data_IF_881002821493
#
_entry.id   IF_881002821493
#
_cell.length_a   1.000
_cell.length_b   1.000
_cell.length_c   1.000
_cell.angle_alpha   90.00
_cell.angle_beta   90.00
_cell.angle_gamma   90.00
#
_symmetry.space_group_name_H-M   'P 1'
#
loop_
_entity.id
_entity.type
_entity.pdbx_description
1 polymer ?
#
# COMPACT_ATOMS: atom_id res chain seq x y z
N UNK A 1 -42.18 -7.69 -15.39
CA UNK A 1 -41.88 -8.17 -14.17
C UNK A 1 -41.04 -6.74 -13.68
N UNK A 2 -41.92 -7.07 -12.51
CA UNK A 2 -40.85 -5.98 -11.25
C UNK A 2 -39.93 -6.11 -10.83
N UNK A 3 -38.54 -5.92 -11.01
CA UNK A 3 -37.48 -5.94 -10.76
C UNK A 3 -37.38 -6.45 -8.91
N UNK A 4 -36.60 -7.07 -7.90
CA UNK A 4 -36.69 -7.29 -6.67
C UNK A 4 -36.12 -5.62 -6.34
N UNK A 5 -36.42 -5.24 -5.67
CA UNK A 5 -36.04 -3.80 -4.68
C UNK A 5 -34.98 -4.39 -3.39
N UNK A 6 -34.43 -4.22 -3.43
CA UNK A 6 -33.32 -4.05 -2.28
C UNK A 6 -33.09 -2.77 -1.42
N UNK A 7 -33.82 -2.85 -0.23
CA UNK A 7 -33.58 -1.69 0.84
C UNK A 7 -32.26 -1.59 1.53
N UNK A 8 -31.46 -1.05 1.29
CA UNK A 8 -29.80 -1.26 1.96
C UNK A 8 -30.09 0.03 2.76
N UNK A 9 -30.18 -0.40 4.23
CA UNK A 9 -29.37 0.68 5.02
C UNK A 9 -27.76 0.65 5.58
N UNK A 10 -26.86 1.73 5.75
CA UNK A 10 -25.74 1.98 5.70
C UNK A 10 -26.19 2.48 7.33
N UNK A 11 -25.64 1.49 8.24
CA UNK A 11 -25.52 2.04 9.49
C UNK A 11 -24.69 3.10 10.23
N UNK A 12 -24.73 3.73 10.58
CA UNK A 12 -24.00 4.89 11.83
C UNK A 12 -22.55 4.22 12.44
N UNK A 13 -22.84 3.08 13.01
CA UNK A 13 -21.91 2.51 13.32
C UNK A 13 -20.98 1.62 12.22
N UNK A 14 -20.67 2.13 10.95
CA UNK A 14 -20.00 1.45 10.39
C UNK A 14 -18.57 2.36 10.27
N UNK A 15 -18.77 3.22 10.44
CA UNK A 15 -17.31 4.46 10.70
C UNK A 15 -16.73 3.59 11.94
N UNK A 16 -17.42 3.56 13.05
CA UNK A 16 -16.35 2.95 14.24
C UNK A 16 -15.89 1.78 13.57
N UNK A 17 -16.54 0.50 13.17
CA UNK A 17 -16.29 -0.80 12.56
C UNK A 17 -14.94 -0.59 11.74
N UNK A 18 -14.97 0.67 10.41
CA UNK A 18 -14.15 1.29 9.48
C UNK A 18 -12.85 1.40 9.99
N UNK A 19 -12.83 2.55 10.99
CA UNK A 19 -11.33 2.57 11.84
C UNK A 19 -11.00 1.80 12.68
N UNK A 20 -11.72 1.07 13.76
CA UNK A 20 -11.06 -0.10 13.85
C UNK A 20 -10.66 -0.87 13.00
N UNK A 21 -11.24 -1.86 12.23
CA UNK A 21 -10.93 -2.36 11.19
C UNK A 21 -8.99 -1.90 10.46
N UNK A 22 -9.13 -0.94 10.35
CA UNK A 22 -8.00 -0.17 9.45
C UNK A 22 -6.73 0.04 11.33
N UNK A 23 -7.53 0.85 12.02
CA UNK A 23 -6.29 0.36 13.43
C UNK A 23 -5.99 -0.58 13.63
N UNK A 24 -6.71 -1.74 13.74
CA UNK A 24 -6.00 -2.92 14.25
C UNK A 24 -5.24 -3.93 13.21
N UNK A 25 -4.55 -3.57 11.95
CA UNK A 25 -4.02 -4.44 10.78
C UNK A 25 -2.73 -4.42 11.36
N UNK A 26 -2.38 -5.63 11.06
CA UNK A 26 -0.85 -6.27 11.49
C UNK A 26 0.16 -5.38 11.24
N UNK A 27 1.36 -5.02 11.09
CA UNK A 27 2.79 -4.29 10.90
C UNK A 27 2.86 -4.56 9.42
N UNK A 28 2.87 -6.09 9.38
CA UNK A 28 3.68 -6.13 8.37
C UNK A 28 2.68 -6.26 6.87
N UNK A 29 1.32 -6.58 6.79
CA UNK A 29 0.15 -6.07 6.44
C UNK A 29 -0.34 -4.55 6.03
N UNK A 30 0.24 -3.67 6.84
CA UNK A 30 0.34 -2.63 7.12
C UNK A 30 0.50 -1.42 5.63
N UNK A 31 -0.56 -0.71 5.11
CA UNK A 31 -0.30 0.40 4.15
C UNK A 31 -0.59 1.80 4.37
N UNK A 32 -0.65 2.63 3.54
CA UNK A 32 -1.61 3.99 3.79
C UNK A 32 -2.67 3.68 4.72
N UNK A 33 -3.05 4.73 5.95
CA UNK A 33 -3.68 4.76 6.10
C UNK A 33 -5.10 4.94 5.72
N UNK A 34 -5.29 5.72 5.30
CA UNK A 34 -6.24 6.15 3.95
C UNK A 34 -6.90 5.00 3.21
N UNK A 35 -5.99 4.20 2.70
CA UNK A 35 -6.10 3.50 1.84
C UNK A 35 -6.76 2.53 2.58
N UNK A 36 -6.46 1.80 4.13
CA UNK A 36 -6.79 1.03 5.16
C UNK A 36 -8.52 1.28 5.54
N UNK A 37 -9.15 2.37 5.97
CA UNK A 37 -10.08 2.95 5.80
C UNK A 37 -11.19 2.63 4.61
N UNK A 38 -10.69 3.30 3.57
CA UNK A 38 -11.71 3.05 2.13
C UNK A 38 -11.44 1.63 2.51
N UNK A 39 -10.45 0.46 2.06
CA UNK A 39 -10.54 -1.02 1.79
C UNK A 39 -11.50 -1.52 3.01
N UNK A 40 -11.48 -1.14 4.34
CA UNK A 40 -12.35 -1.29 5.68
C UNK A 40 -13.59 -0.97 5.28
N UNK A 41 -14.12 0.20 5.14
CA UNK A 41 -15.39 0.41 4.56
C UNK A 41 -15.82 -0.33 3.50
N UNK A 42 -15.21 -0.91 2.16
CA UNK A 42 -15.40 -1.20 1.62
C UNK A 42 -15.95 -2.65 1.92
N UNK A 43 -15.30 -3.52 3.01
CA UNK A 43 -15.53 -4.53 3.16
C UNK A 43 -16.97 -4.43 4.08
N UNK A 44 -16.89 -3.57 4.94
CA UNK A 44 -18.24 -3.32 5.46
C UNK A 44 -19.33 -2.78 4.80
N UNK A 45 -19.02 -2.41 3.98
CA UNK A 45 -20.40 -2.13 2.65
C UNK A 45 -21.02 -3.67 2.01
N UNK A 46 -19.83 -4.18 1.43
CA UNK A 46 -20.01 -5.88 1.32
C UNK A 46 -20.27 -6.18 1.58
N UNK A 47 -20.66 -6.68 3.36
CA UNK A 47 -20.99 -7.33 4.41
C UNK A 47 -22.95 -6.84 4.74
N UNK A 48 -22.75 -5.77 4.58
CA UNK A 48 -23.72 -4.79 4.80
C UNK A 48 -25.03 -5.43 3.28
N UNK A 49 -24.76 -5.18 2.13
CA UNK A 49 -25.69 -6.01 1.32
C UNK A 49 -25.82 -6.65 1.26
N UNK A 50 -24.47 -8.11 1.29
CA UNK A 50 -24.79 -9.62 1.61
C UNK A 50 -25.92 -9.78 2.99
N UNK A 51 -25.83 -8.98 3.75
CA UNK A 51 -26.96 -9.55 4.89
C UNK A 51 -28.37 -8.37 4.77
N UNK A 52 -28.27 -7.73 3.41
CA UNK A 52 -29.90 -7.18 2.84
C UNK A 52 -30.26 -8.38 1.52
N UNK A 53 -29.37 -9.37 1.26
CA UNK A 53 -29.72 -10.07 0.33
C UNK A 53 -29.32 -10.00 -1.00
N UNK A 54 -28.30 -8.78 -1.37
CA UNK A 54 -27.52 -8.58 -2.64
C UNK A 54 -26.20 -9.29 -2.47
N UNK A 55 -26.23 -10.38 -3.44
CA UNK A 55 -24.89 -10.90 -3.45
C UNK A 55 -23.87 -10.30 -4.24
N UNK A 56 -22.33 -10.40 -3.85
CA UNK A 56 -21.74 -9.84 -3.70
C UNK A 56 -20.67 -10.66 -4.38
N UNK A 57 -19.96 -10.18 -5.48
CA UNK A 57 -18.75 -10.87 -6.68
C UNK A 57 -17.45 -10.10 -5.85
N UNK A 58 -17.01 -10.93 -4.85
CA UNK A 58 -15.31 -10.14 -4.63
C UNK A 58 -14.53 -10.44 -4.95
N UNK A 59 -14.30 -11.70 -6.15
CA UNK A 59 -13.33 -11.81 -7.26
C UNK A 59 -13.46 -11.20 -8.30
N UNK A 60 -13.98 -10.27 -8.50
CA UNK A 60 -14.16 -9.45 -9.51
C UNK A 60 -13.84 -7.82 -9.94
N UNK A 61 -12.53 -7.64 -10.32
CA UNK A 61 -12.46 -6.35 -10.15
C UNK A 61 -12.69 -5.22 -11.50
N UNK A 62 -13.34 -4.53 -11.30
CA UNK A 62 -13.95 -3.49 -11.67
C UNK A 62 -12.85 -2.76 -12.42
N UNK A 63 -12.99 -2.55 -14.33
CA UNK A 63 -11.98 -1.30 -14.51
C UNK A 63 -13.04 -0.14 -14.61
N UNK A 64 -12.53 0.63 -15.91
CA UNK A 64 -12.96 2.10 -15.67
C UNK A 64 -14.26 1.66 -16.16
N UNK A 65 -15.34 2.25 -14.85
CA UNK A 65 -16.58 2.57 -15.33
C UNK A 65 -17.14 4.12 -15.45
N UNK A 66 -17.73 4.15 -16.48
CA UNK A 66 -18.49 5.26 -16.60
C UNK A 66 -19.88 5.43 -15.83
N UNK A 67 -19.77 5.77 -14.34
CA UNK A 67 -20.49 6.58 -13.76
C UNK A 67 -21.95 7.37 -14.22
N UNK A 68 -21.20 8.40 -14.93
CA UNK A 68 -22.47 9.17 -15.70
C UNK A 68 -23.21 8.53 -16.51
N UNK A 69 -23.44 7.41 -17.12
CA UNK A 69 -24.22 6.73 -18.15
C UNK A 69 -25.01 5.77 -17.24
N UNK A 70 -24.60 5.36 -15.96
CA UNK A 70 -25.76 4.56 -15.72
C UNK A 70 -26.97 4.56 -15.84
N UNK A 71 -27.74 3.30 -15.89
CA UNK A 71 -29.03 3.67 -15.93
C UNK A 71 -29.74 4.01 -14.58
N UNK A 72 -29.09 3.79 -13.41
CA UNK A 72 -29.51 4.11 -11.83
C UNK A 72 -28.78 5.33 -11.74
N UNK A 73 -29.45 5.83 -10.96
CA UNK A 73 -28.32 7.18 -10.35
C UNK A 73 -29.45 8.01 -9.38
N UNK A 74 -29.13 7.94 -8.30
CA UNK A 74 -29.53 8.49 -6.97
C UNK A 74 -28.53 9.92 -6.68
N UNK A 75 -28.90 11.24 -6.79
CA UNK A 75 -28.56 12.54 -5.78
C UNK A 75 -28.87 12.39 -4.41
N UNK A 76 -28.36 12.56 -3.39
CA UNK A 76 -28.24 12.76 -2.18
C UNK A 76 -28.06 14.27 -1.91
N UNK A 77 -26.71 14.13 -1.01
CA UNK A 77 -26.08 15.54 -0.52
C UNK A 77 -24.72 15.95 -1.07
N UNK A 78 -25.01 17.19 -0.95
CA UNK A 78 -23.27 17.79 -1.57
C UNK A 78 -22.44 18.04 -0.33
N UNK A 79 -21.30 17.67 -0.72
CA UNK A 79 -20.11 18.24 0.06
C UNK A 79 -19.77 19.42 -0.03
N UNK A 80 -19.59 20.28 1.34
CA UNK A 80 -19.44 21.56 0.91
C UNK A 80 -17.68 21.59 1.54
N UNK A 81 -16.87 22.28 0.92
CA UNK A 81 -15.80 22.34 1.37
C UNK A 81 -15.62 24.28 0.95
N UNK A 82 -14.14 24.61 1.93
CA UNK A 82 -13.80 25.31 1.73
C UNK A 82 -12.70 25.59 1.24
N UNK A 83 -12.13 26.65 0.14
CA UNK A 83 -11.05 27.19 -0.21
C UNK A 83 -10.26 28.18 -0.43
N UNK A 84 -9.01 28.56 -1.02
CA UNK A 84 -8.50 29.94 -1.00
C UNK A 84 -7.27 29.75 0.18
N UNK A 85 -6.90 31.04 0.07
CA UNK A 85 -5.52 31.06 1.21
C UNK A 85 -5.93 31.26 2.33
N UNK A 86 -7.45 31.54 3.05
CA UNK A 86 -8.10 31.97 4.23
C UNK A 86 -9.33 30.84 4.39
N UNK A 87 -9.16 29.56 3.41
CA UNK A 87 -10.67 29.06 3.43
C UNK A 87 -11.94 29.75 3.21
N UNK A 88 -11.66 30.85 2.35
CA UNK A 88 -13.20 31.95 1.90
C UNK A 88 -13.59 31.24 0.69
N UNK A 89 -13.50 30.60 -0.15
CA UNK A 89 -13.93 29.87 -1.32
C UNK A 89 -14.53 29.18 -0.84
N UNK A 90 -16.08 29.11 -0.78
CA UNK A 90 -17.15 28.10 -0.77
C UNK A 90 -17.24 26.97 -1.83
N UNK A 91 -17.03 25.86 -2.25
CA UNK A 91 -17.30 25.02 -3.44
C UNK A 91 -17.76 23.77 -2.59
N UNK A 92 -19.09 23.67 -3.57
CA UNK A 92 -20.15 22.59 -3.16
C UNK A 92 -19.26 21.40 -4.45
N UNK A 93 -19.48 20.29 -3.86
CA UNK A 93 -18.92 18.88 -4.56
C UNK A 93 -20.07 18.00 -4.59
N UNK A 94 -21.05 17.98 -5.84
CA UNK A 94 -21.97 16.97 -5.97
C UNK A 94 -22.10 15.89 -6.85
N UNK A 95 -22.93 15.20 -6.83
CA UNK A 95 -22.84 13.51 -7.40
C UNK A 95 -21.79 13.74 -8.92
N UNK A 96 -22.32 14.50 -9.78
CA UNK A 96 -21.61 14.96 -10.92
C UNK A 96 -20.18 15.32 -10.98
N UNK A 97 -19.86 15.62 -9.94
CA UNK A 97 -18.24 16.33 -9.83
C UNK A 97 -17.75 15.09 -9.27
N UNK A 98 -18.11 14.22 -8.19
CA UNK A 98 -17.59 13.25 -7.76
C UNK A 98 -16.97 11.85 -8.67
N UNK A 99 -18.73 11.79 -9.07
CA UNK A 99 -18.57 10.68 -10.62
C UNK A 99 -17.51 10.42 -11.86
N UNK A 100 -16.90 11.82 -11.82
CA UNK A 100 -15.93 12.44 -12.97
C UNK A 100 -14.97 11.47 -12.54
N UNK A 101 -14.68 11.27 -11.24
CA UNK A 101 -13.28 10.88 -10.62
C UNK A 101 -13.41 9.08 -10.19
N UNK A 102 -12.73 8.69 -10.64
CA UNK A 102 -12.80 6.92 -10.31
C UNK A 102 -12.96 6.28 -9.11
N UNK A 103 -12.93 4.92 -8.37
CA UNK A 103 -13.03 4.82 -7.44
C UNK A 103 -12.11 4.25 -6.86
N UNK A 104 -10.49 4.51 -7.25
CA UNK A 104 -9.21 4.26 -6.51
C UNK A 104 -9.15 4.91 -5.68
N UNK A 105 -7.39 5.20 -5.19
CA UNK A 105 -6.84 6.38 -4.44
C UNK A 105 -7.28 7.53 -4.73
N UNK A 106 -7.03 7.92 -5.97
CA UNK A 106 -7.21 9.17 -7.05
C UNK A 106 -8.38 9.79 -5.86
N UNK A 107 -9.57 9.04 -6.64
CA UNK A 107 -10.40 9.68 -5.63
C UNK A 107 -10.79 10.20 -4.43
N UNK A 108 -9.92 9.49 -3.78
CA UNK A 108 -9.96 10.12 -2.13
C UNK A 108 -9.10 11.75 -2.29
N UNK A 109 -7.58 12.06 -3.35
CA UNK A 109 -7.32 12.68 -3.32
C UNK A 109 -8.09 14.18 -4.31
N UNK A 110 -8.87 13.62 -5.25
CA UNK A 110 -9.19 14.87 -6.09
C UNK A 110 -10.67 14.70 -5.23
N UNK A 111 -11.03 14.42 -4.36
CA UNK A 111 -12.49 14.89 -3.74
C UNK A 111 -12.47 15.45 -2.62
N UNK A 112 -10.66 15.29 -1.66
CA UNK A 112 -10.37 16.03 -1.01
C UNK A 112 -9.26 17.20 -1.41
N UNK A 113 -8.60 17.39 -2.65
CA UNK A 113 -7.46 18.46 -2.79
C UNK A 113 -8.22 19.62 -2.80
N UNK A 114 -9.24 20.21 -2.76
CA UNK A 114 -10.32 21.41 -2.92
C UNK A 114 -10.24 22.01 -1.42
N UNK A 115 -9.63 21.14 -0.28
CA UNK A 115 -9.82 21.82 1.16
C UNK A 115 -8.52 21.44 1.66
N UNK A 116 -7.52 21.03 0.66
CA UNK A 116 -6.04 20.83 1.46
C UNK A 116 -5.80 19.78 2.96
N UNK A 117 -7.02 18.99 2.73
CA UNK A 117 -7.71 18.27 4.25
C UNK A 117 -5.71 17.40 3.92
N UNK A 118 -5.55 17.23 4.84
CA UNK A 118 -4.05 16.79 5.20
C UNK A 118 -4.61 14.79 4.94
N UNK A 119 -4.32 14.55 3.68
CA UNK A 119 -4.22 13.20 3.21
C UNK A 119 -3.01 13.56 3.12
N UNK A 120 -1.77 13.97 3.36
CA UNK A 120 -0.30 14.16 3.49
C UNK A 120 -0.02 13.32 4.80
N UNK A 121 -1.13 13.51 5.82
CA UNK A 121 -0.60 12.52 6.87
C UNK A 121 -1.86 11.40 7.62
N UNK A 122 -0.99 10.51 7.19
CA UNK A 122 -2.00 9.48 7.12
C UNK A 122 -2.37 8.69 8.16
N UNK A 123 -2.91 9.19 9.39
CA UNK A 123 -3.29 9.40 10.63
C UNK A 123 -4.85 9.66 11.21
N UNK A 124 -5.32 8.74 12.19
CA UNK A 124 -6.26 8.92 12.82
C UNK A 124 -7.07 10.59 13.33
N UNK A 125 -5.96 11.61 13.66
CA UNK A 125 -6.47 12.43 13.56
C UNK A 125 -6.55 13.55 12.77
N UNK A 126 -5.85 12.91 11.82
CA UNK A 126 -6.14 13.63 10.18
C UNK A 126 -7.50 13.74 9.85
N UNK A 127 -8.08 12.83 10.33
CA UNK A 127 -10.00 12.66 10.13
C UNK A 127 -10.83 13.55 10.67
N UNK A 128 -10.21 14.49 11.68
CA UNK A 128 -11.51 15.27 12.56
C UNK A 128 -11.97 16.19 11.91
N UNK A 129 -11.72 16.79 10.80
CA UNK A 129 -12.78 17.81 10.22
C UNK A 129 -13.59 17.27 8.89
N UNK A 130 -14.14 17.58 7.99
CA UNK A 130 -14.83 17.21 7.32
C UNK A 130 -13.87 16.32 6.28
N UNK A 131 -14.16 15.18 6.41
CA UNK A 131 -13.04 14.27 5.79
C UNK A 131 -14.27 13.65 4.61
N UNK A 132 -13.69 13.43 3.83
CA UNK A 132 -14.06 12.16 2.37
C UNK A 132 -12.93 10.93 2.73
N UNK A 133 -14.11 9.64 2.28
CA UNK A 133 -13.27 8.99 2.21
C UNK A 133 -13.09 8.17 0.74
N UNK A 134 -13.63 9.59 -0.35
CA UNK A 134 -14.04 9.07 -1.65
C UNK A 134 -14.85 8.60 -1.92
N UNK A 135 -14.78 7.72 -3.70
CA UNK A 135 -15.85 6.91 -4.53
C UNK A 135 -15.40 6.12 -3.84
N UNK A 136 -16.32 5.10 -3.50
CA UNK A 136 -16.24 3.28 -3.46
C UNK A 136 -17.32 2.75 -4.19
N UNK A 137 -16.84 1.44 -5.18
CA UNK A 137 -17.34 0.70 -5.38
C UNK A 137 -17.38 -0.57 -5.24
N UNK A 138 -18.36 -1.52 -5.30
CA UNK A 138 -18.54 -3.24 -5.40
C UNK A 138 -19.23 -3.63 -6.23
N UNK A 139 -18.47 -4.93 -6.90
CA UNK A 139 -18.54 -5.69 -7.10
C UNK A 139 -19.68 -6.65 -6.67
N UNK A 140 -21.46 -6.61 -7.70
CA UNK A 140 -21.86 -7.97 -7.86
C UNK A 140 -21.99 -8.76 -8.14
N UNK A 141 -22.98 -10.15 -8.10
CA UNK A 141 -23.51 -10.91 -9.02
C UNK A 141 -24.30 -10.43 -10.11
N UNK A 142 -24.73 -10.56 -11.14
CA UNK A 142 -25.53 -10.16 -11.97
C UNK A 142 -26.98 -11.00 -12.08
N UNK A 143 -27.77 -9.49 -11.68
CA UNK A 143 -29.24 -10.26 -11.27
C UNK A 143 -29.87 -9.17 -11.94
N UNK A 144 -31.50 -9.09 -12.03
CA UNK A 144 -32.27 -7.63 -12.38
C UNK A 144 -33.07 -7.66 -10.96
N UNK A 145 -32.26 -6.12 -10.36
CA UNK A 145 -32.73 -5.89 -9.65
C UNK A 145 -32.82 -4.32 -9.37
N UNK A 146 -33.36 -3.69 -7.98
CA UNK A 146 -33.19 -2.10 -8.22
C UNK A 146 -32.88 -2.19 -6.22
N UNK A 147 -32.21 -1.12 -6.11
CA UNK A 147 -31.61 -1.01 -5.11
C UNK A 147 -31.51 0.89 -4.50
N UNK A 148 -32.38 0.21 -3.21
CA UNK A 148 -33.22 1.73 -2.42
C UNK A 148 -31.86 1.84 -1.20
N UNK A 149 -31.32 3.35 -1.27
CA UNK A 149 -30.34 3.23 -0.18
C UNK A 149 -31.04 4.11 0.98
N UNK A 150 -30.56 3.79 2.36
CA UNK A 150 -30.68 4.86 3.11
C UNK A 150 -29.30 4.65 4.11
N UNK A 151 -29.12 6.04 4.72
CA UNK A 151 -27.47 6.43 5.09
C UNK A 151 -28.07 6.71 6.36
N UNK A 152 -27.71 5.97 7.51
CA UNK A 152 -27.65 6.49 9.04
C UNK A 152 -27.14 7.66 9.49
N UNK A 153 -27.87 8.54 10.53
CA UNK A 153 -27.58 9.40 11.14
C UNK A 153 -25.97 9.94 11.15
N UNK A 154 -25.49 10.97 10.43
CA UNK A 154 -23.82 11.50 10.49
C UNK A 154 -22.97 10.69 9.33
N UNK A 155 -24.21 9.64 8.38
CA UNK A 155 -23.30 8.89 7.50
C UNK A 155 -23.62 9.73 6.41
N UNK A 156 -22.62 10.56 5.19
CA UNK A 156 -23.22 11.46 4.26
C UNK A 156 -22.84 10.73 2.88
N UNK A 157 -23.14 10.92 1.51
CA UNK A 157 -22.80 10.80 0.04
C UNK A 157 -23.16 11.61 -0.81
N UNK A 158 -22.35 11.92 -2.29
CA UNK A 158 -23.05 12.61 -2.86
C UNK A 158 -24.10 12.11 -3.64
N UNK A 159 -24.04 11.22 -3.37
CA UNK A 159 -25.07 10.41 -4.76
C UNK A 159 -24.85 8.53 -4.75
N UNK A 160 -25.54 8.10 -5.18
CA UNK A 160 -25.02 6.50 -5.79
C UNK A 160 -25.45 6.44 -7.37
N UNK A 161 -24.92 5.34 -7.61
CA UNK A 161 -25.22 5.13 -9.18
C UNK A 161 -24.50 3.14 -9.24
N UNK A 162 -25.55 2.62 -9.86
CA UNK A 162 -25.84 1.27 -10.40
C UNK A 162 -26.10 0.74 -11.59
N UNK A 163 -25.34 -0.35 -12.10
CA UNK A 163 -26.05 -1.08 -13.41
C UNK A 163 -25.97 -2.33 -13.10
N UNK A 164 -26.91 -3.08 -12.72
CA UNK A 164 -27.37 -4.84 -11.98
C UNK A 164 -28.47 -5.45 -13.39
N UNK A 165 -27.70 -6.16 -14.22
CA UNK A 165 -28.40 -7.35 -14.91
C UNK A 165 -27.97 -8.36 -15.25
N UNK A 166 -28.59 -9.48 -15.13
CA UNK A 166 -27.94 -10.68 -15.82
C UNK A 166 -27.85 -10.63 -16.90
N UNK A 167 -27.82 -9.90 -18.36
CA UNK A 167 -27.36 -9.69 -19.34
C UNK A 167 -25.83 -8.85 -19.49
N UNK A 168 -25.50 -8.32 -18.24
CA UNK A 168 -24.24 -7.69 -18.33
C UNK A 168 -23.00 -8.50 -17.63
N UNK A 169 -21.85 -8.50 -18.35
CA UNK A 169 -20.72 -8.76 -18.14
C UNK A 169 -20.45 -8.79 -16.57
N UNK A 170 -20.40 -7.55 -16.00
CA UNK A 170 -20.18 -7.08 -14.70
C UNK A 170 -21.24 -5.93 -14.16
N UNK A 171 -21.98 -6.64 -13.28
CA UNK A 171 -22.85 -6.01 -12.10
C UNK A 171 -21.73 -5.32 -10.88
N UNK A 172 -22.29 -3.40 -11.23
CA UNK A 172 -21.49 -3.05 -9.89
C UNK A 172 -22.71 -1.78 -8.95
N UNK A 173 -22.69 -2.04 -8.07
CA UNK A 173 -22.72 -0.88 -6.99
C UNK A 173 -21.32 0.44 -6.93
N UNK A 174 -21.84 1.83 -7.05
CA UNK A 174 -20.95 2.63 -6.61
C UNK A 174 -21.87 3.57 -5.41
N UNK A 175 -21.11 3.55 -4.49
CA UNK A 175 -20.90 5.19 -3.63
C UNK A 175 -20.34 6.12 -3.89
N UNK A 176 -20.92 7.63 -3.78
CA UNK A 176 -19.69 8.46 -4.58
C UNK A 176 -19.53 9.53 -3.67
N UNK A 177 -18.66 10.39 -3.50
CA UNK A 177 -18.29 11.43 -2.28
C UNK A 177 -18.24 10.91 -0.78
N UNK A 178 -18.19 9.94 -0.09
CA UNK A 178 -18.67 9.97 1.01
C UNK A 178 -17.83 10.82 2.14
N UNK A 179 -19.12 10.76 3.28
CA UNK A 179 -17.88 11.60 4.23
C UNK A 179 -19.03 11.06 5.46
N UNK A 180 -18.27 11.61 6.65
CA UNK A 180 -18.96 11.60 8.06
C UNK A 180 -18.88 12.92 8.70
N UNK A 181 -19.93 13.22 9.75
CA UNK A 181 -20.07 14.21 10.60
C UNK A 181 -18.93 14.33 11.43
N UNK A 182 -18.04 15.70 11.32
CA UNK A 182 -17.10 15.66 12.11
C UNK A 182 -16.95 15.13 13.78
N UNK A 183 -18.25 15.45 14.47
CA UNK A 183 -18.56 14.80 16.08
C UNK A 183 -18.87 13.41 16.23
N UNK A 184 -18.88 12.21 14.95
CA UNK A 184 -18.85 11.46 15.03
C UNK A 184 -17.16 10.47 15.01
N UNK A 185 -16.24 11.40 14.21
CA UNK A 185 -15.21 10.73 13.96
C UNK A 185 -14.17 11.86 15.23
N UNK A 186 -14.62 12.56 15.94
CA UNK A 186 -13.72 13.34 16.99
C UNK A 186 -14.18 12.27 18.22
N UNK A 187 -15.15 12.02 18.31
CA UNK A 187 -16.22 10.63 19.43
C UNK A 187 -14.96 9.36 19.28
N UNK A 188 -14.70 9.11 18.23
CA UNK A 188 -13.73 7.75 17.82
C UNK A 188 -11.93 8.33 17.87
N UNK A 189 -11.68 9.44 17.70
CA UNK A 189 -10.52 9.50 18.20
C UNK A 189 -10.26 9.97 19.82
N UNK A 190 -11.24 10.96 20.23
CA UNK A 190 -11.08 11.02 21.65
C UNK A 190 -11.03 9.67 22.39
N UNK A 191 -11.75 8.95 22.17
CA UNK A 191 -11.91 7.63 22.54
C UNK A 191 -10.28 6.35 22.49
N UNK A 192 -9.46 7.10 21.17
CA UNK A 192 -8.29 6.25 21.17
C UNK A 192 -7.62 6.88 21.73
N UNK A 193 -7.41 7.98 21.92
CA UNK A 193 -6.66 9.10 22.44
C UNK A 193 -6.66 8.42 23.87
N UNK A 194 -7.20 8.56 24.48
CA UNK A 194 -7.62 8.36 25.98
C UNK A 194 -7.05 6.85 26.24
N UNK A 195 -6.89 5.40 25.52
CA UNK A 195 -6.42 4.86 25.68
C UNK A 195 -5.13 4.18 24.92
N UNK A 196 -4.58 5.27 24.31
CA UNK A 196 -3.47 5.18 23.35
C UNK A 196 -1.91 5.13 24.39
N UNK A 197 -1.29 4.18 23.83
CA UNK A 197 0.03 4.07 24.54
C UNK A 197 1.04 4.24 22.93
N UNK A 198 1.89 5.08 23.22
CA UNK A 198 2.91 5.33 22.54
C UNK A 198 3.58 4.05 22.34
N UNK A 199 3.44 3.05 21.43
CA UNK A 199 4.48 1.97 21.16
C UNK A 199 5.18 1.98 19.76
N UNK A 200 6.38 1.24 19.78
CA UNK A 200 6.62 1.18 18.07
C UNK A 200 5.97 0.39 17.15
N UNK A 201 4.54 -0.63 17.94
CA UNK A 201 3.80 -0.81 16.97
C UNK A 201 2.69 -0.25 16.20
N UNK A 202 2.78 0.81 16.68
CA UNK A 202 1.77 2.06 16.44
C UNK A 202 2.23 2.61 15.41
N UNK A 203 3.77 3.09 15.07
CA UNK A 203 4.41 3.62 14.19
C UNK A 203 4.22 2.81 12.61
N UNK A 204 3.93 3.90 11.58
CA UNK A 204 4.35 3.28 10.20
C UNK A 204 5.05 4.52 9.30
N UNK A 205 5.81 3.40 8.91
CA UNK A 205 6.75 4.19 7.90
C UNK A 205 6.01 5.59 6.85
N UNK A 206 6.56 6.82 6.93
CA UNK A 206 5.79 7.29 5.71
C UNK A 206 7.27 8.47 5.54
N UNK A 207 6.79 8.83 3.91
CA UNK A 207 7.53 10.00 3.25
C UNK A 207 6.41 11.07 3.22
N UNK A 208 6.52 12.41 3.76
CA UNK A 208 6.30 13.54 3.61
C UNK A 208 6.89 14.82 2.90
N UNK A 209 7.75 13.99 1.45
CA UNK A 209 7.69 14.69 0.29
C UNK A 209 9.47 14.83 0.30
N UNK A 210 9.95 14.67 1.48
CA UNK A 210 11.47 14.83 1.90
C UNK A 210 12.76 13.19 1.52
N UNK A 211 13.67 13.56 1.30
CA UNK A 211 14.27 12.35 0.99
C UNK A 211 15.58 12.09 2.27
N UNK A 212 15.51 12.33 3.22
CA UNK A 212 15.79 12.46 4.55
C UNK A 212 15.16 13.15 5.43
N UNK A 213 15.46 12.90 6.73
CA UNK A 213 15.37 11.30 7.26
C UNK A 213 14.27 10.18 7.10
N UNK A 214 14.61 8.52 7.39
CA UNK A 214 13.15 8.03 7.36
C UNK A 214 12.59 8.29 8.48
N UNK A 215 11.01 8.63 8.13
CA UNK A 215 10.17 9.26 9.35
C UNK A 215 8.90 7.99 9.46
N UNK A 216 8.71 8.11 10.45
CA UNK A 216 7.78 7.04 10.93
C UNK A 216 7.06 8.59 11.76
N UNK A 217 5.10 7.93 11.82
CA UNK A 217 4.10 8.43 12.38
C UNK A 217 3.78 7.90 13.06
N UNK A 218 2.67 7.75 14.28
CA UNK A 218 2.34 7.94 14.79
C UNK A 218 0.30 7.15 14.79
N UNK A 219 0.26 6.48 14.20
CA UNK A 219 -1.14 6.15 13.02
C UNK A 219 -2.01 6.90 14.25
N UNK A 220 -2.51 7.16 15.52
CA UNK A 220 -3.25 7.29 16.07
C UNK A 220 -3.43 9.11 16.12
N UNK A 221 -2.46 9.43 16.79
CA UNK A 221 -2.11 10.87 17.40
C UNK A 221 -1.30 11.73 16.29
N UNK A 222 -0.47 11.00 15.08
CA UNK A 222 0.03 11.55 14.07
C UNK A 222 1.27 12.48 14.37
N UNK A 223 2.02 12.08 15.46
CA UNK A 223 2.86 12.41 15.80
C UNK A 223 4.37 11.90 15.36
N UNK A 224 5.33 12.78 14.64
CA UNK A 224 6.17 12.58 13.71
C UNK A 224 7.44 11.87 14.87
N UNK A 225 8.20 10.84 14.04
CA UNK A 225 9.38 10.00 14.86
C UNK A 225 10.40 10.09 13.77
N UNK A 226 11.72 9.74 14.03
CA UNK A 226 12.78 9.55 13.16
C UNK A 226 13.74 8.67 14.31
N UNK A 227 14.68 8.11 13.98
CA UNK A 227 15.63 7.13 14.87
C UNK A 227 16.54 8.13 15.14
N UNK A 228 17.34 7.94 16.34
CA UNK A 228 18.27 8.85 17.12
C UNK A 228 19.53 9.31 16.28
N UNK A 229 19.74 7.72 15.44
CA UNK A 229 21.58 8.08 13.98
C UNK A 229 20.92 9.09 13.62
N UNK A 230 19.95 9.65 13.28
CA UNK A 230 19.71 11.00 11.69
C UNK A 230 19.90 11.81 12.69
N UNK A 231 19.60 12.10 14.15
CA UNK A 231 19.43 13.41 14.87
C UNK A 231 21.16 14.01 14.68
N UNK A 232 22.52 14.06 14.61
CA UNK A 232 23.04 14.44 14.31
C UNK A 232 23.76 15.30 13.23
N UNK A 233 23.21 14.71 11.94
CA UNK A 233 23.38 14.81 10.98
C UNK A 233 22.43 15.30 10.04
N UNK A 234 20.75 15.99 10.96
CA UNK A 234 19.46 16.50 10.77
C UNK A 234 19.46 17.65 10.98
N UNK A 235 19.60 19.08 9.52
CA UNK A 235 18.77 19.97 9.39
C UNK A 235 17.16 19.96 9.03
N UNK A 236 16.31 20.13 9.99
CA UNK A 236 15.19 19.83 9.88
C UNK A 236 14.10 20.85 8.57
N UNK A 237 15.35 22.36 8.89
CA UNK A 237 14.54 23.29 8.00
C UNK A 237 14.99 22.56 6.42
N UNK A 238 16.46 22.24 6.21
CA UNK A 238 16.77 22.05 4.69
C UNK A 238 16.57 20.59 4.25
N UNK A 239 16.42 19.75 5.64
CA UNK A 239 15.53 18.40 4.85
C UNK A 239 14.45 18.00 5.04
N UNK A 240 13.61 18.57 5.68
CA UNK A 240 12.05 18.30 5.61
C UNK A 240 11.12 19.34 5.41
N UNK A 241 11.44 21.01 6.08
CA UNK A 241 10.54 21.94 5.62
C UNK A 241 10.61 22.19 4.20
N UNK A 242 11.53 22.28 3.79
CA UNK A 242 11.95 23.02 2.80
C UNK A 242 11.46 21.80 1.72
N UNK A 243 10.95 20.89 1.84
CA UNK A 243 10.11 19.50 0.64
C UNK A 243 8.70 19.63 1.01
N UNK A 244 8.06 20.19 2.05
CA UNK A 244 6.93 20.25 2.41
C UNK A 244 5.65 20.71 1.21
N UNK A 245 4.95 20.15 1.29
CA UNK A 245 3.99 20.33 -0.10
C UNK A 245 3.16 22.12 0.06
N UNK A 246 3.38 22.70 -0.85
CA UNK A 246 2.74 24.23 -1.10
C UNK A 246 3.79 25.14 -0.68
N UNK A 247 5.33 24.79 -0.10
CA UNK A 247 5.87 25.87 -0.16
C UNK A 247 6.24 26.08 1.53
N UNK A 248 5.58 25.50 2.49
CA UNK A 248 5.52 25.46 3.95
C UNK A 248 4.10 26.50 4.08
N UNK A 249 3.21 26.48 3.49
CA UNK A 249 2.03 27.00 3.56
C UNK A 249 1.12 26.37 4.55
N UNK A 250 1.23 25.36 4.83
CA UNK A 250 0.56 24.52 6.08
C UNK A 250 1.70 24.59 7.88
N UNK A 251 0.66 25.70 8.39
CA UNK A 251 1.56 25.74 9.75
C UNK A 251 1.13 24.67 10.36
N UNK A 252 0.33 23.91 11.03
CA UNK A 252 0.32 22.79 11.31
C UNK A 252 0.88 21.70 10.89
N UNK A 253 1.63 21.31 9.75
CA UNK A 253 2.08 20.34 9.69
C UNK A 253 3.98 20.80 9.49
N UNK A 254 4.19 22.32 9.77
CA UNK A 254 5.36 22.70 9.92
C UNK A 254 5.98 22.18 11.81
N UNK A 255 4.57 22.80 12.29
CA UNK A 255 4.82 22.71 13.87
C UNK A 255 5.37 21.22 14.18
N UNK A 256 4.54 20.17 13.77
CA UNK A 256 4.26 18.83 14.01
C UNK A 256 5.49 18.47 13.45
N UNK A 257 6.21 19.22 12.46
CA UNK A 257 7.81 18.27 11.68
C UNK A 257 8.63 18.95 12.82
N UNK A 258 8.77 20.04 13.18
CA UNK A 258 9.92 20.96 14.15
C UNK A 258 9.29 19.95 15.46
N UNK A 259 7.93 19.10 15.96
CA UNK A 259 8.31 18.71 17.14
C UNK A 259 8.51 17.04 16.82
N UNK A 260 8.99 16.93 15.82
CA UNK A 260 9.43 15.27 15.32
C UNK A 260 10.59 14.90 16.84
N UNK A 261 10.06 13.33 17.00
CA UNK A 261 10.68 13.12 18.15
C UNK A 261 11.65 12.02 17.98
N UNK A 262 12.69 11.85 18.39
CA UNK A 262 14.21 10.74 18.57
C UNK A 262 13.90 9.47 19.37
N UNK A 263 13.57 8.42 18.56
CA UNK A 263 13.65 7.03 19.21
C UNK A 263 15.07 6.04 18.82
N UNK A 264 15.59 5.67 19.98
CA UNK A 264 16.48 4.42 19.84
C UNK A 264 15.98 3.57 18.78
N UNK A 265 16.89 3.09 18.11
CA UNK A 265 16.69 1.54 17.39
C UNK A 265 15.60 1.37 16.63
N UNK A 266 15.15 2.72 15.90
CA UNK A 266 14.01 2.80 15.05
C UNK A 266 14.20 2.39 13.92
N UNK A 267 15.22 3.01 13.17
CA UNK A 267 15.50 2.55 11.41
C UNK A 267 15.66 1.49 11.59
N UNK A 268 15.95 1.03 9.87
CA UNK A 268 16.17 0.08 9.34
C UNK A 268 17.58 -0.56 9.67
N UNK A 269 18.77 0.23 9.87
CA UNK A 269 19.76 -0.22 10.47
C UNK A 269 19.97 -0.86 11.59
N UNK A 270 19.20 -0.33 12.18
CA UNK A 270 19.12 -0.65 14.16
C UNK A 270 18.71 -1.92 13.93
N UNK A 271 17.64 -1.95 13.69
CA UNK A 271 16.22 -2.98 13.80
C UNK A 271 16.39 -4.19 12.95
N UNK A 272 16.94 -4.14 11.63
CA UNK A 272 17.58 -5.24 11.41
C UNK A 272 16.73 -5.37 9.96
N UNK A 273 15.19 -4.17 9.97
CA UNK A 273 13.88 -4.30 8.94
C UNK A 273 14.66 -4.01 7.40
N UNK A 274 13.57 -3.48 6.61
CA UNK A 274 13.84 -3.21 5.39
C UNK A 274 13.18 -1.91 4.98
N UNK A 275 12.93 -1.01 4.21
CA UNK A 275 12.24 0.61 3.88
C UNK A 275 11.47 0.06 2.89
N UNK A 276 10.21 0.43 3.51
CA UNK A 276 8.56 -0.11 2.73
C UNK A 276 8.53 1.24 1.39
N UNK A 277 8.86 2.35 1.86
CA UNK A 277 8.67 3.62 0.89
C UNK A 277 9.67 3.89 0.10
N UNK A 278 9.38 4.36 -0.84
CA UNK A 278 10.40 5.04 -2.07
C UNK A 278 10.52 6.62 -1.44
N UNK A 279 11.21 6.71 -1.66
CA UNK A 279 12.44 8.16 -1.54
C UNK A 279 12.90 9.01 -3.33
N UNK A 280 13.57 7.66 -4.00
CA UNK A 280 13.52 8.22 -4.61
C UNK A 280 12.89 8.04 -6.06
N UNK A 281 12.87 8.96 -7.24
CA UNK A 281 12.57 8.54 -8.72
C UNK A 281 13.28 7.43 -9.29
N UNK A 282 12.69 6.50 -10.15
CA UNK A 282 13.41 5.75 -11.37
C UNK A 282 14.22 6.48 -11.86
N UNK A 283 13.98 7.69 -12.23
CA UNK A 283 14.73 8.54 -13.30
C UNK A 283 15.84 8.64 -12.83
N UNK A 284 16.26 9.13 -11.23
CA UNK A 284 17.59 9.48 -10.92
C UNK A 284 18.41 8.26 -10.23
N UNK A 285 17.55 7.47 -9.66
CA UNK A 285 18.23 6.27 -8.35
C UNK A 285 17.94 4.70 -9.16
N UNK A 286 18.93 4.04 -8.91
CA UNK A 286 19.19 3.10 -9.23
C UNK A 286 17.63 2.23 -7.85
N UNK A 287 17.10 1.37 -8.79
CA UNK A 287 16.03 0.52 -7.52
C UNK A 287 16.06 0.12 -6.29
N UNK A 288 17.78 -0.28 -6.17
CA UNK A 288 17.88 0.02 -4.22
C UNK A 288 17.89 1.27 -3.87
N UNK A 289 18.94 2.56 -4.36
CA UNK A 289 18.26 3.63 -3.77
C UNK A 289 16.98 4.19 -3.55
N UNK A 290 16.37 3.71 -4.55
CA UNK A 290 14.75 4.14 -4.68
C UNK A 290 14.20 4.29 -3.66
N UNK A 291 14.07 3.56 -2.53
CA UNK A 291 14.45 2.64 -0.66
C UNK A 291 15.17 3.46 -0.04
N UNK A 292 16.71 3.07 -0.30
CA UNK A 292 17.47 3.36 0.30
C UNK A 292 18.43 4.87 0.56
N UNK A 293 17.68 5.88 -0.45
CA UNK A 293 18.35 6.98 -0.36
C UNK A 293 18.35 7.60 1.08
N UNK A 294 17.90 7.90 1.58
CA UNK A 294 17.84 8.54 3.17
C UNK A 294 18.79 7.50 3.78
N UNK A 295 19.32 6.52 3.52
CA UNK A 295 20.73 5.83 4.61
C UNK A 295 21.83 6.40 3.23
N UNK A 296 21.54 6.73 2.66
CA UNK A 296 22.88 7.05 1.40
C UNK A 296 23.63 8.56 1.76
N UNK A 297 22.36 9.04 2.06
CA UNK A 297 22.34 10.61 2.35
C UNK A 297 23.38 10.68 3.92
N UNK A 298 22.45 10.07 4.38
CA UNK A 298 23.13 9.65 5.64
C UNK A 298 24.61 8.97 6.21
N UNK A 299 24.85 8.07 5.14
CA UNK A 299 26.49 7.57 5.52
C UNK A 299 27.15 8.51 4.50
N UNK A 300 26.65 9.34 3.63
CA UNK A 300 27.45 10.66 3.02
C UNK A 300 27.66 11.50 4.03
N UNK A 301 26.92 12.34 4.51
CA UNK A 301 26.87 12.94 5.77
C UNK A 301 28.01 12.64 6.89
N UNK A 302 28.04 11.09 7.63
CA UNK A 302 28.73 10.43 8.32
C UNK A 302 30.49 10.65 7.55
N UNK A 303 30.56 10.28 6.68
CA UNK A 303 31.91 9.96 5.94
C UNK A 303 32.68 11.27 5.43
N UNK A 304 31.85 12.21 4.83
CA UNK A 304 31.82 13.53 3.92
C UNK A 304 31.60 14.86 4.44
N UNK A 305 31.01 14.77 5.59
CA UNK A 305 29.82 15.89 6.00
C UNK A 305 28.79 16.61 5.21
N UNK A 306 28.96 16.01 4.17
CA UNK A 306 27.59 16.73 2.96
C UNK A 306 27.17 15.24 2.27
N UNK A 307 26.26 15.45 1.39
CA UNK A 307 25.36 14.59 0.42
C UNK A 307 26.17 14.44 -0.90
N UNK A 308 26.70 13.52 -1.22
CA UNK A 308 26.84 12.99 -2.58
C UNK A 308 26.29 12.11 -2.95
N UNK A 309 25.75 13.06 -4.57
CA UNK A 309 25.03 12.99 -5.76
C UNK A 309 25.77 12.01 -6.60
N UNK A 310 27.09 12.29 -6.93
CA UNK A 310 27.33 11.71 -7.98
C UNK A 310 29.01 11.23 -7.67
N UNK A 311 29.56 10.22 -8.92
CA UNK A 311 30.85 10.09 -8.76
C UNK A 311 31.39 9.13 -8.01
N UNK A 312 32.71 8.22 -8.04
CA UNK A 312 33.09 7.13 -7.49
C UNK A 312 32.53 7.19 -6.11
N UNK A 313 32.61 8.17 -5.38
CA UNK A 313 32.38 7.88 -3.48
C UNK A 313 30.64 7.51 -3.50
N UNK A 314 29.80 8.20 -4.39
CA UNK A 314 28.40 7.89 -5.09
C UNK A 314 28.34 6.12 -4.91
N UNK A 315 28.91 5.75 -5.78
CA UNK A 315 28.79 4.22 -6.13
C UNK A 315 29.74 3.29 -4.82
N UNK A 316 30.76 4.33 -4.54
CA UNK A 316 31.03 3.19 -3.00
C UNK A 316 30.13 3.20 -1.72
N UNK A 317 29.37 4.07 -1.46
CA UNK A 317 28.55 4.45 -0.24
C UNK A 317 27.36 3.59 -0.97
N UNK A 318 26.33 3.70 -2.11
CA UNK A 318 25.78 2.81 -2.41
C UNK A 318 25.95 1.19 -1.81
N UNK A 319 27.47 0.38 -2.51
CA UNK A 319 28.03 -0.49 -2.31
C UNK A 319 28.32 -1.18 -0.77
N UNK A 320 28.33 -0.31 0.01
CA UNK A 320 28.56 -0.38 1.22
C UNK A 320 26.89 -0.53 2.29
N UNK A 321 26.17 0.11 1.66
CA UNK A 321 25.17 0.40 2.13
C UNK A 321 24.11 -1.21 1.62
N UNK A 322 24.72 -1.51 0.65
CA UNK A 322 23.84 -3.02 -0.09
C UNK A 322 24.81 -3.76 0.71
N UNK A 323 25.53 -4.01 1.07
CA UNK A 323 26.51 -5.33 1.73
C UNK A 323 25.94 -4.82 3.11
N UNK A 324 25.58 -4.40 3.24
CA UNK A 324 24.82 -3.71 5.21
C UNK A 324 23.54 -4.45 5.30
N UNK A 325 22.76 -4.10 4.60
CA UNK A 325 21.72 -4.65 3.71
C UNK A 325 21.40 -6.21 3.24
N UNK A 326 22.81 -6.84 3.19
CA UNK A 326 22.44 -8.09 2.44
C UNK A 326 22.31 -8.26 1.03
N UNK A 327 22.68 -7.02 0.43
CA UNK A 327 22.78 -6.76 -1.08
C UNK A 327 23.96 -6.64 -2.08
N UNK A 328 24.13 -7.63 -3.06
CA UNK A 328 25.43 -7.66 -3.67
C UNK A 328 25.78 -6.00 -4.16
N UNK A 329 26.70 -5.61 -4.53
CA UNK A 329 27.21 -4.83 -4.97
C UNK A 329 26.79 -4.33 -6.39
N UNK A 330 26.68 -3.05 -6.74
CA UNK A 330 26.65 -2.79 -7.93
C UNK A 330 27.54 -3.43 -9.17
N UNK A 331 27.34 -4.39 -9.95
CA UNK A 331 28.16 -5.00 -11.07
C UNK A 331 29.04 -6.08 -10.17
N UNK A 332 28.99 -6.56 -8.93
CA UNK A 332 29.12 -7.71 -8.61
C UNK A 332 28.38 -8.83 -8.92
N UNK A 333 28.71 -10.06 -9.78
CA UNK A 333 28.36 -11.39 -9.81
C UNK A 333 28.17 -12.47 -8.76
N UNK A 334 27.10 -12.89 -7.83
CA UNK A 334 27.32 -14.27 -6.94
C UNK A 334 25.59 -14.36 -6.78
N UNK A 335 25.70 -15.88 -6.80
CA UNK A 335 25.43 -17.08 -7.44
C UNK A 335 24.15 -17.27 -6.15
N UNK A 336 22.77 -16.91 -5.60
CA UNK A 336 22.23 -17.26 -4.59
C UNK A 336 21.00 -17.42 -4.30
N UNK A 337 20.06 -17.64 -3.98
CA UNK A 337 18.70 -18.16 -3.75
C UNK A 337 18.50 -16.99 -2.56
N UNK A 338 19.31 -16.58 -2.11
CA UNK A 338 19.24 -15.52 -0.58
C UNK A 338 19.49 -14.36 -1.50
N UNK A 339 19.82 -14.23 -2.55
CA UNK A 339 20.25 -12.77 -3.14
C UNK A 339 18.60 -12.35 -4.10
N UNK A 340 18.14 -14.01 -4.72
CA UNK A 340 16.99 -13.41 -5.36
C UNK A 340 15.96 -13.14 -4.28
N UNK A 341 15.90 -13.75 -3.16
CA UNK A 341 14.89 -13.39 -2.65
C UNK A 341 14.80 -11.74 -1.84
N UNK A 342 16.20 -11.38 -1.43
CA UNK A 342 16.31 -9.73 -1.29
C UNK A 342 15.84 -8.96 -2.31
N UNK A 343 16.39 -9.64 -3.39
CA UNK A 343 16.26 -8.47 -4.98
C UNK A 343 14.14 -8.90 -4.91
N UNK A 344 13.17 -9.66 -4.39
CA UNK A 344 12.15 -9.90 -4.61
C UNK A 344 11.36 -8.66 -3.82
N UNK A 345 11.88 -9.45 -2.28
CA UNK A 345 11.65 -8.39 -1.32
C UNK A 345 11.76 -6.80 -1.65
N UNK A 346 12.79 -6.89 -2.30
CA UNK A 346 12.70 -4.74 -2.75
C UNK A 346 11.90 -4.57 -4.26
N UNK A 347 11.48 -5.34 -5.08
CA UNK A 347 10.90 -5.20 -5.72
C UNK A 347 9.41 -5.19 -5.46
N UNK A 348 9.00 -5.80 -4.11
CA UNK A 348 7.58 -6.34 -3.77
C UNK A 348 7.44 -5.78 -2.45
N UNK A 349 7.45 -4.33 -2.09
CA UNK A 349 7.38 -3.84 -0.37
C UNK A 349 6.29 -4.01 0.05
N UNK A 350 5.42 -4.16 -0.83
CA UNK A 350 3.68 -4.33 -0.28
C UNK A 350 3.42 -5.50 -0.31
N UNK A 351 4.30 -6.97 -0.99
CA UNK A 351 4.07 -8.13 -0.30
C UNK A 351 4.32 -8.61 0.70
N UNK A 352 3.62 -10.08 1.24
CA UNK A 352 4.30 -10.89 2.20
C UNK A 352 5.52 -11.56 0.92
N UNK A 353 6.49 -11.45 1.52
CA UNK A 353 7.44 -12.37 0.68
C UNK A 353 7.91 -13.80 1.55
N UNK A 354 7.30 -15.03 1.38
CA UNK A 354 7.88 -15.84 2.57
C UNK A 354 9.38 -16.81 1.52
N UNK A 355 10.07 -16.92 2.32
CA UNK A 355 11.41 -17.75 1.83
C UNK A 355 11.18 -19.13 2.32
N UNK A 356 11.38 -20.29 1.30
CA UNK A 356 11.36 -21.32 2.00
C UNK A 356 10.05 -22.40 2.16
N UNK A 357 8.68 -21.81 1.18
CA UNK A 357 7.35 -22.09 1.49
C UNK A 357 7.14 -23.54 1.42
N UNK A 358 6.60 -24.60 2.63
CA UNK A 358 6.45 -25.72 2.36
C UNK A 358 5.03 -25.71 2.61
N UNK A 359 3.62 -25.26 1.53
CA UNK A 359 2.62 -25.40 1.73
C UNK A 359 1.91 -26.55 1.90
N UNK A 360 1.31 -26.94 2.60
CA UNK A 360 0.56 -28.54 2.55
C UNK A 360 0.30 -29.16 1.27
N UNK A 361 -0.79 -28.16 0.65
CA UNK A 361 -1.05 -28.45 -0.90
C UNK A 361 -0.34 -28.58 -1.91
N UNK A 362 1.28 -28.46 -1.67
CA UNK A 362 2.50 -28.56 -2.57
C UNK A 362 3.25 -30.14 -2.11
N UNK A 363 2.46 -30.76 -1.41
CA UNK A 363 2.41 -32.43 -0.74
C UNK A 363 4.10 -32.47 -0.43
N UNK A 364 4.76 -31.63 0.42
CA UNK A 364 6.07 -31.53 1.13
C UNK A 364 6.99 -31.01 -0.22
N UNK A 365 6.61 -30.56 -0.73
CA UNK A 365 7.57 -29.99 -2.10
C UNK A 365 7.86 -28.54 -1.81
N UNK A 366 8.52 -27.88 -1.64
CA UNK A 366 9.23 -26.05 -1.03
C UNK A 366 8.72 -25.36 -2.39
N UNK A 367 8.66 -24.04 -2.19
CA UNK A 367 9.03 -23.23 -3.16
C UNK A 367 10.29 -21.88 -2.82
N UNK A 368 10.92 -21.61 -2.97
CA UNK A 368 12.25 -21.24 -2.60
C UNK A 368 12.01 -19.85 -2.00
N UNK A 369 11.26 -19.03 -3.05
CA UNK A 369 10.05 -17.91 -2.75
C UNK A 369 8.57 -17.51 -3.23
N UNK A 370 7.87 -17.43 -2.28
CA UNK A 370 6.09 -17.45 -2.01
C UNK A 370 5.89 -15.90 -2.13
N UNK A 371 5.07 -15.48 -2.71
CA UNK A 371 3.91 -14.29 -2.66
C UNK A 371 2.82 -14.89 -2.59
N UNK A 372 2.17 -14.89 -1.04
CA UNK A 372 0.82 -15.54 -1.07
C UNK A 372 -0.55 -14.78 -2.03
N UNK A 373 -0.23 -13.41 -2.15
CA UNK A 373 -1.03 -11.95 -2.08
C UNK A 373 -1.59 -12.66 -3.63
N UNK A 374 -0.57 -12.56 -4.59
CA UNK A 374 -0.89 -12.71 -5.87
C UNK A 374 -0.46 -13.74 -6.18
N UNK A 375 -0.03 -14.96 -5.49
CA UNK A 375 -0.09 -16.33 -5.66
C UNK A 375 1.32 -16.56 -6.32
N UNK A 376 2.14 -16.21 -6.57
CA UNK A 376 3.47 -16.03 -7.18
C UNK A 376 4.49 -17.05 -6.26
N UNK A 377 4.99 -17.90 -7.07
CA UNK A 377 6.36 -18.69 -6.74
C UNK A 377 7.07 -18.50 -7.21
N UNK A 378 8.70 -17.99 -6.82
CA UNK A 378 9.82 -17.82 -7.61
C UNK A 378 11.12 -19.24 -7.17
N UNK A 379 11.27 -19.63 -8.23
CA UNK A 379 12.36 -20.67 -7.86
C UNK A 379 13.68 -20.39 -8.27
N UNK A 380 15.16 -20.61 -7.47
CA UNK A 380 16.57 -20.80 -8.11
C UNK A 380 16.74 -22.04 -7.95
N UNK A 381 17.16 -22.24 -9.63
CA UNK A 381 17.46 -23.58 -10.08
C UNK A 381 19.30 -23.32 -10.49
N UNK A 382 19.94 -23.87 -9.07
CA UNK A 382 21.54 -23.70 -9.08
C UNK A 382 22.09 -24.86 -9.95
N UNK A 383 23.12 -25.02 -10.43
CA UNK A 383 24.10 -25.65 -10.67
C UNK A 383 23.83 -27.10 -10.67
N UNK A 384 23.18 -27.92 -9.33
CA UNK A 384 22.58 -29.05 -9.11
C UNK A 384 21.62 -29.12 -10.13
N UNK A 385 20.78 -28.74 -10.70
CA UNK A 385 19.45 -28.47 -11.46
C UNK A 385 20.29 -29.50 -12.67
N UNK A 386 21.32 -28.96 -12.92
CA UNK A 386 21.89 -29.53 -14.73
C UNK A 386 23.09 -30.38 -14.56
N UNK A 387 23.71 -30.81 -13.67
CA UNK A 387 24.90 -31.29 -13.42
C UNK A 387 24.76 -32.53 -12.11
N UNK A 388 25.80 -33.63 -12.38
CA UNK A 388 25.48 -34.67 -11.51
C UNK A 388 26.43 -33.91 -10.18
N UNK A 389 26.01 -34.05 -9.44
CA UNK A 389 26.87 -33.87 -7.69
C UNK A 389 27.11 -34.73 -7.15
N UNK A 390 28.08 -35.36 -6.89
CA UNK A 390 28.25 -36.74 -6.15
C UNK A 390 27.51 -36.35 -4.74
N UNK A 391 28.08 -35.08 -3.81
CA UNK A 391 27.85 -34.90 -2.87
C UNK A 391 26.08 -34.93 -2.50
N UNK A 392 25.44 -34.70 -3.89
CA UNK A 392 23.82 -34.51 -4.00
C UNK A 392 23.37 -35.87 -4.03
N UNK A 393 23.51 -37.31 -3.88
CA UNK A 393 23.60 -38.95 -4.29
C UNK A 393 23.39 -38.68 -6.46
N UNK A 394 24.49 -38.27 -6.89
CA UNK A 394 24.82 -38.60 -8.06
C UNK A 394 23.97 -38.53 -8.96
N UNK A 395 23.65 -39.67 -9.96
CA UNK A 395 23.09 -39.69 -10.99
C UNK A 395 20.99 -39.90 -10.74
N UNK A 396 21.18 -40.52 -9.22
CA UNK A 396 19.60 -40.77 -9.08
C UNK A 396 19.28 -39.80 -8.47
N UNK A 397 20.07 -39.02 -7.55
CA UNK A 397 19.76 -37.47 -7.03
C UNK A 397 19.36 -36.30 -7.93
N UNK A 398 20.19 -36.35 -9.25
CA UNK A 398 19.46 -35.96 -10.25
C UNK A 398 18.42 -35.66 -10.44
N UNK A 399 17.73 -37.41 -10.93
CA UNK A 399 16.72 -37.74 -11.54
C UNK A 399 15.46 -37.16 -11.02
N UNK A 400 15.40 -37.47 -9.29
CA UNK A 400 14.53 -37.13 -8.62
C UNK A 400 14.14 -36.02 -8.46
N UNK A 401 15.16 -34.95 -8.53
CA UNK A 401 15.12 -33.52 -9.05
C UNK A 401 14.34 -33.23 -9.48
N UNK A 402 14.88 -33.68 -10.94
CA UNK A 402 14.59 -33.28 -11.87
C UNK A 402 12.62 -34.18 -11.83
N UNK A 403 11.84 -35.06 -11.85
CA UNK A 403 10.68 -35.40 -10.99
C UNK A 403 10.04 -34.66 -10.54
N UNK A 404 10.59 -34.17 -8.85
CA UNK A 404 10.45 -33.12 -8.24
C UNK A 404 10.11 -31.71 -8.96
N UNK A 405 11.13 -31.65 -9.87
CA UNK A 405 10.22 -30.01 -10.27
C UNK A 405 9.44 -30.13 -11.07
N UNK A 406 9.30 -31.40 -12.13
CA UNK A 406 7.91 -31.40 -12.94
C UNK A 406 6.84 -31.39 -12.03
N UNK A 407 6.58 -32.27 -10.69
CA UNK A 407 5.61 -32.24 -9.83
C UNK A 407 5.14 -31.11 -9.72
N UNK A 408 6.31 -30.05 -9.29
CA UNK A 408 6.07 -28.84 -8.61
C UNK A 408 5.50 -27.72 -9.58
N UNK A 409 5.46 -28.09 -10.70
CA UNK A 409 5.12 -27.68 -11.55
C UNK A 409 3.33 -27.91 -12.42
N UNK A 410 3.23 -29.10 -12.17
CA UNK A 410 2.05 -29.39 -12.13
C UNK A 410 1.16 -28.98 -10.98
N UNK A 411 1.45 -29.25 -9.70
CA UNK A 411 0.82 -28.91 -8.79
C UNK A 411 0.64 -27.27 -8.38
N UNK A 412 1.75 -26.16 -8.85
CA UNK A 412 1.50 -24.92 -9.24
C UNK A 412 0.29 -24.59 -9.95
N UNK A 413 0.36 -25.38 -11.23
CA UNK A 413 -0.25 -25.36 -12.39
C UNK A 413 -2.16 -25.36 -11.83
N UNK A 414 -2.15 -26.78 -11.27
CA UNK A 414 -3.91 -27.01 -10.48
C UNK A 414 -3.89 -26.18 -9.47
N UNK A 415 -3.38 -25.70 -8.78
CA UNK A 415 -3.42 -24.42 -7.62
C UNK A 415 -3.73 -23.40 -7.92
N UNK A 416 -3.76 -22.79 -9.92
CA UNK A 416 -3.65 -21.86 -10.07
C UNK A 416 -2.43 -20.20 -9.55
N UNK A 417 -1.27 -21.40 -9.21
CA UNK A 417 -0.37 -20.40 -9.35
C UNK A 417 0.88 -20.19 -10.01
N UNK A 418 1.32 -18.86 -10.44
CA UNK A 418 2.05 -18.61 -11.48
C UNK A 418 3.35 -18.78 -10.58
N UNK A 419 4.35 -19.39 -11.39
CA UNK A 419 5.87 -20.51 -11.41
C UNK A 419 6.62 -19.27 -12.15
N UNK A 420 7.74 -18.86 -11.45
CA UNK A 420 8.82 -18.37 -12.54
C UNK A 420 10.06 -18.82 -12.26
N UNK A 421 10.67 -19.59 -12.56
CA UNK A 421 11.82 -19.70 -12.55
C UNK A 421 13.65 -18.93 -12.97
N UNK A 422 14.35 -19.06 -12.23
CA UNK A 422 15.33 -18.55 -12.68
C UNK A 422 16.88 -19.34 -12.51
N UNK A 423 17.36 -19.65 -13.62
CA UNK A 423 18.54 -20.42 -13.72
C UNK A 423 20.01 -19.74 -13.16
N UNK A 424 20.96 -20.50 -12.63
CA UNK A 424 22.16 -20.17 -12.52
C UNK A 424 23.13 -19.90 -13.23
N UNK A 425 22.62 -19.86 -14.77
CA UNK A 425 23.19 -19.98 -15.76
C UNK A 425 23.06 -18.31 -16.40
N UNK A 426 21.86 -17.57 -15.64
CA UNK A 426 21.57 -16.36 -15.95
C UNK A 426 22.15 -15.46 -15.44
N UNK A 427 22.32 -14.26 -15.90
CA UNK A 427 22.71 -13.05 -15.02
C UNK A 427 21.55 -12.38 -14.65
N UNK A 428 21.52 -12.96 -13.50
CA UNK A 428 20.75 -12.71 -12.29
C UNK A 428 20.66 -10.97 -12.16
N UNK A 429 20.49 -10.02 -13.06
CA UNK A 429 20.77 -8.22 -12.10
C UNK A 429 19.24 -8.34 -12.16
N UNK A 430 19.52 -7.25 -10.72
CA UNK A 430 17.45 -6.42 -10.89
C UNK A 430 17.25 -6.31 -11.80
N UNK A 431 17.79 -5.46 -13.00
CA UNK A 431 16.82 -5.37 -14.07
C UNK A 431 16.19 -6.93 -14.93
N UNK A 432 16.86 -7.74 -15.10
CA UNK A 432 16.46 -9.35 -15.28
C UNK A 432 15.38 -9.83 -14.63
N UNK A 433 15.62 -9.53 -12.96
CA UNK A 433 14.54 -9.97 -12.48
C UNK A 433 13.12 -9.29 -12.75
N UNK A 434 13.34 -7.50 -12.48
CA UNK A 434 12.44 -6.83 -12.63
C UNK A 434 12.07 -6.99 -13.75
N UNK A 435 12.16 -6.88 -15.13
CA UNK A 435 11.53 -7.47 -16.69
C UNK A 435 10.93 -8.69 -16.50
N UNK A 436 11.08 -9.85 -15.68
CA UNK A 436 10.77 -10.94 -15.92
C UNK A 436 9.61 -11.13 -14.73
N UNK A 437 9.71 -9.96 -14.20
CA UNK A 437 8.43 -10.22 -13.07
C UNK A 437 7.63 -8.65 -13.26
N UNK A 438 7.94 -8.16 -14.33
CA UNK A 438 7.24 -6.71 -14.80
C UNK A 438 5.58 -6.55 -14.79
N UNK A 439 4.57 -7.83 -15.06
CA UNK A 439 3.68 -8.07 -15.05
C UNK A 439 2.68 -8.24 -13.84
N UNK A 440 4.00 -8.31 -12.34
CA UNK A 440 3.14 -8.45 -11.23
C UNK A 440 3.67 -7.03 -10.67
N UNK A 441 4.57 -6.91 -10.80
CA UNK A 441 5.07 -5.38 -10.31
C UNK A 441 4.32 -4.09 -10.92
N UNK A 442 2.96 -4.09 -9.44
CA UNK A 442 2.03 -2.98 -10.00
C UNK A 442 2.45 -1.26 -9.50
N UNK A 443 2.62 -0.84 -9.93
CA UNK A 443 3.25 0.74 -9.58
C UNK A 443 2.22 1.70 -7.98
#
# INVERSE_FOLDING_TARGET
>A
MTNAIFKIVIPTSILKSTINKALNKNTPSRSDFFYEVRNAFKKNLEDIFSKHGVRINSRDILGKVNYRKAPCQQELGRIIKFTGWDNDIRKELDFFFCARYGHDKSSIDAVNYIDRTPVSLPCLTSLSGVFSIGNIVISLENSDCDIQLTLGDGVYSTGYAYDISKRKKKSYFGLFGIWFEPKLIDAIISNKLSTHKETSDELDEINIGSNYPVIWIDRITGALYTCTCFNPYLDIDDDIIRFLPYGNSEPELTERVKAIKYIDNLCHFCNGGLPKIKYGNSMYYSSFLQYYLPYHKHLSRIKHGCDIYEGSEYRVIENELRVRFGFPKVGERWLSETMLYNIIVTLFPKEEVVHHYRGSELQRLELDIWLPNIKLGIEYQGEQHYKVVEHWGGKEGLKKRKENDKKKKMLCKELGYQLIEFKFSENLTEQLVKKRLSKFITD
#
